data_IF_096860161011
#
_entry.id   IF_096860161011
#
_cell.length_a   1.000
_cell.length_b   1.000
_cell.length_c   1.000
_cell.angle_alpha   90.00
_cell.angle_beta   90.00
_cell.angle_gamma   90.00
#
_symmetry.space_group_name_H-M   'P 1'
#
loop_
_entity.id
_entity.type
_entity.pdbx_description
1 polymer ?
#
# COMPACT_ATOMS: atom_id res chain seq x y z
N UNK A 1 -19.00 22.77 -1.51
CA UNK A 1 -19.18 21.30 -2.51
C UNK A 1 -17.83 20.85 -1.03
N UNK A 2 -17.96 19.29 -0.75
CA UNK A 2 -17.21 19.51 -0.34
C UNK A 2 -15.34 19.37 -0.22
N UNK A 3 -14.49 19.59 0.58
CA UNK A 3 -12.95 20.34 0.15
C UNK A 3 -12.05 19.40 0.90
N UNK A 4 -12.58 18.28 1.48
CA UNK A 4 -12.04 17.04 2.37
C UNK A 4 -11.49 15.91 2.33
N UNK A 5 -11.00 16.32 0.89
CA UNK A 5 -9.62 15.17 1.04
C UNK A 5 -8.04 15.38 0.68
N UNK A 6 -7.45 14.81 1.37
CA UNK A 6 -5.91 14.81 1.47
C UNK A 6 -5.01 13.66 1.28
N UNK A 7 -4.50 13.11 0.48
CA UNK A 7 -3.79 12.30 0.50
C UNK A 7 -2.03 12.28 1.28
N UNK A 8 -2.27 11.73 2.06
CA UNK A 8 -1.74 11.50 3.23
C UNK A 8 -0.46 11.30 3.54
N UNK A 9 0.29 11.83 2.67
CA UNK A 9 1.48 11.62 3.41
C UNK A 9 2.55 12.60 4.27
N UNK A 10 1.78 12.90 5.30
CA UNK A 10 1.54 13.24 6.81
C UNK A 10 2.47 12.25 7.42
N UNK A 11 3.34 11.75 8.09
CA UNK A 11 3.75 11.40 9.38
C UNK A 11 4.25 12.54 10.29
N UNK A 12 3.17 12.88 11.18
CA UNK A 12 2.71 12.98 12.34
C UNK A 12 4.29 13.46 12.91
N UNK A 13 4.43 14.63 12.88
CA UNK A 13 4.64 15.52 13.45
C UNK A 13 5.26 17.02 12.87
N UNK A 14 4.94 18.39 13.03
CA UNK A 14 5.18 19.65 12.32
C UNK A 14 6.80 20.08 13.00
N UNK A 15 7.69 19.49 13.99
CA UNK A 15 9.06 19.58 14.00
C UNK A 15 9.67 18.80 13.14
N UNK A 16 10.80 18.66 12.79
CA UNK A 16 12.06 18.25 12.03
C UNK A 16 12.17 17.16 13.12
N UNK A 17 12.51 15.44 12.67
CA UNK A 17 13.28 14.97 13.13
C UNK A 17 14.70 15.50 13.30
N UNK A 18 15.09 14.55 14.78
CA UNK A 18 16.33 15.01 15.33
C UNK A 18 17.27 14.70 14.12
N UNK A 19 18.24 15.62 13.89
CA UNK A 19 19.75 15.19 12.51
C UNK A 19 19.09 15.36 11.38
N UNK A 20 17.65 15.74 11.12
CA UNK A 20 17.00 16.13 9.79
C UNK A 20 16.81 17.84 9.55
N UNK A 21 17.10 18.33 8.39
CA UNK A 21 16.68 19.83 8.27
C UNK A 21 15.20 19.84 7.45
N UNK A 22 14.56 19.18 7.25
CA UNK A 22 13.50 18.68 6.77
C UNK A 22 12.42 19.70 7.29
N UNK A 23 12.08 20.77 7.42
CA UNK A 23 11.05 21.46 7.49
C UNK A 23 10.15 21.55 6.91
N UNK A 24 9.55 21.05 5.67
CA UNK A 24 8.79 21.42 4.43
C UNK A 24 7.75 20.50 4.55
N UNK A 25 6.40 20.57 5.16
CA UNK A 25 5.30 20.01 4.51
C UNK A 25 5.34 20.37 2.77
N UNK A 26 5.85 19.22 1.91
CA UNK A 26 5.44 19.31 0.66
C UNK A 26 3.71 19.25 0.47
N UNK A 27 3.59 20.41 0.01
CA UNK A 27 1.95 20.70 -0.46
C UNK A 27 2.13 20.39 -1.72
N UNK A 28 2.02 19.36 -2.14
CA UNK A 28 1.78 18.98 -3.37
C UNK A 28 0.36 19.34 -3.56
N UNK A 29 0.60 20.50 -5.18
CA UNK A 29 -1.03 21.09 -5.28
C UNK A 29 -1.39 19.91 -6.33
N UNK A 30 -2.70 19.39 -5.86
CA UNK A 30 -3.14 18.21 -6.01
C UNK A 30 -4.53 18.88 -6.68
N UNK A 31 -4.90 18.21 -7.84
CA UNK A 31 -6.34 19.04 -8.87
C UNK A 31 -6.70 17.19 -9.04
N UNK A 32 -7.18 16.86 -8.24
CA UNK A 32 -7.91 15.31 -8.86
C UNK A 32 -8.39 14.97 -10.26
N UNK A 33 -9.02 16.15 -10.41
CA UNK A 33 -9.64 16.07 -11.54
C UNK A 33 -8.38 16.18 -13.13
N UNK A 34 -7.66 16.66 -12.69
CA UNK A 34 -6.60 16.43 -13.54
C UNK A 34 -5.21 16.11 -13.45
N UNK A 35 -5.09 15.55 -12.43
CA UNK A 35 -3.75 14.94 -11.61
C UNK A 35 -4.03 13.13 -11.83
N UNK A 36 -5.11 13.04 -11.53
CA UNK A 36 -5.54 11.08 -11.15
C UNK A 36 -6.51 10.39 -12.57
N UNK A 37 -5.82 9.45 -12.97
CA UNK A 37 -5.84 8.59 -13.74
C UNK A 37 -7.17 7.52 -12.64
N UNK A 38 -8.07 7.66 -13.12
CA UNK A 38 -8.86 6.43 -12.42
C UNK A 38 -8.69 5.06 -13.70
N UNK A 39 -9.15 4.43 -12.84
CA UNK A 39 -9.47 2.70 -13.05
C UNK A 39 -10.85 2.54 -12.19
N UNK A 40 -11.62 2.93 -12.64
CA UNK A 40 -13.11 2.57 -12.07
C UNK A 40 -13.75 2.07 -12.84
N UNK A 41 -14.27 0.80 -13.08
CA UNK A 41 -15.53 0.54 -13.86
C UNK A 41 -16.74 -0.31 -13.56
N UNK A 42 -17.29 -0.58 -13.75
CA UNK A 42 -18.81 -1.11 -12.87
C UNK A 42 -18.24 -2.49 -12.43
N UNK A 43 -17.12 -3.26 -12.59
CA UNK A 43 -16.55 -4.43 -12.60
C UNK A 43 -16.14 -4.29 -11.13
N UNK A 44 -16.34 -5.12 -10.10
CA UNK A 44 -16.62 -5.63 -8.97
C UNK A 44 -14.91 -5.83 -8.61
N UNK A 45 -14.07 -4.99 -7.94
CA UNK A 45 -12.63 -5.09 -7.67
C UNK A 45 -11.74 -4.08 -8.76
N UNK A 46 -12.23 -3.31 -9.52
CA UNK A 46 -10.88 -2.36 -9.94
C UNK A 46 -11.78 -1.30 -9.83
N UNK A 47 -11.12 -0.68 -8.96
CA UNK A 47 -11.08 0.47 -7.63
C UNK A 47 -9.50 1.06 -7.93
N UNK A 48 -9.37 1.48 -8.47
CA UNK A 48 -7.40 2.09 -8.76
C UNK A 48 -7.54 3.05 -9.47
N UNK A 49 -6.51 4.21 -8.59
CA UNK A 49 -6.45 5.40 -8.83
C UNK A 49 -4.73 5.52 -9.17
N UNK A 50 -4.51 6.94 -9.97
CA UNK A 50 -2.84 6.86 -10.01
C UNK A 50 -2.46 8.57 -10.49
N UNK A 51 -1.98 9.20 -9.37
CA UNK A 51 -1.82 9.85 -9.21
C UNK A 51 -0.58 10.77 -10.01
N UNK A 52 -0.50 11.22 -10.69
CA UNK A 52 0.71 11.77 -11.42
C UNK A 52 1.30 13.21 -10.67
N UNK A 53 2.63 12.97 -10.00
CA UNK A 53 3.28 13.34 -9.42
C UNK A 53 4.01 14.84 -10.43
N UNK A 54 3.70 15.82 -9.93
CA UNK A 54 3.96 17.26 -10.73
C UNK A 54 5.49 17.30 -10.48
N UNK A 55 6.80 17.51 -11.97
CA UNK A 55 8.13 17.95 -11.90
C UNK A 55 8.40 18.34 -10.23
N UNK A 56 7.92 19.12 -9.55
CA UNK A 56 8.64 19.87 -8.49
C UNK A 56 8.73 18.78 -7.49
N UNK A 57 7.75 17.91 -6.92
CA UNK A 57 7.59 16.82 -6.13
C UNK A 57 8.89 15.74 -6.63
N UNK A 58 8.47 15.57 -7.80
CA UNK A 58 9.67 14.70 -7.97
C UNK A 58 10.98 14.84 -7.53
N UNK A 59 11.53 16.03 -8.25
CA UNK A 59 12.84 16.78 -7.57
C UNK A 59 12.64 16.33 -5.92
N UNK A 60 12.22 16.66 -5.34
CA UNK A 60 12.22 17.35 -3.68
C UNK A 60 12.09 15.52 -3.59
N UNK A 61 11.34 14.87 -3.98
CA UNK A 61 11.57 13.43 -3.59
C UNK A 61 12.82 12.83 -3.75
N UNK A 62 13.54 12.93 -5.03
CA UNK A 62 14.86 12.62 -5.38
C UNK A 62 16.19 13.13 -4.58
N UNK A 63 15.57 14.46 -4.10
CA UNK A 63 16.63 15.18 -2.85
C UNK A 63 17.04 14.36 -1.60
N UNK A 64 15.49 14.40 -1.27
CA UNK A 64 15.27 13.22 0.36
C UNK A 64 16.06 11.80 -0.20
N UNK A 65 16.27 11.17 -1.31
CA UNK A 65 16.57 9.75 -1.81
C UNK A 65 15.25 9.06 -1.73
N UNK A 66 14.32 9.20 -2.26
CA UNK A 66 12.80 8.78 -2.52
C UNK A 66 13.39 7.46 -3.95
N UNK A 67 13.01 7.64 -3.96
CA UNK A 67 13.19 6.96 -5.64
C UNK A 67 12.32 5.92 -6.36
N UNK A 68 11.84 5.97 -7.42
CA UNK A 68 10.83 5.20 -7.91
C UNK A 68 10.97 3.62 -8.15
N UNK A 69 10.27 2.54 -8.28
CA UNK A 69 10.89 1.49 -8.64
C UNK A 69 10.83 1.61 -9.87
N UNK A 70 11.98 0.99 -10.54
CA UNK A 70 12.46 1.08 -12.22
C UNK A 70 11.38 -0.10 -12.60
N UNK A 71 10.91 0.33 -13.97
CA UNK A 71 10.28 -0.53 -14.65
C UNK A 71 11.05 -2.31 -14.49
N UNK A 72 12.36 -2.22 -15.02
CA UNK A 72 13.40 -3.70 -14.71
C UNK A 72 13.12 -4.16 -13.25
N UNK A 73 12.82 -3.63 -12.57
CA UNK A 73 12.09 -3.99 -11.07
C UNK A 73 10.86 -4.55 -11.33
N UNK A 74 9.90 -3.84 -11.37
CA UNK A 74 8.33 -3.87 -11.02
C UNK A 74 7.82 -4.62 -12.08
N UNK A 75 8.09 -4.52 -13.75
CA UNK A 75 8.10 -5.37 -14.55
C UNK A 75 7.71 -7.27 -14.67
N UNK A 76 8.71 -7.57 -14.04
CA UNK A 76 9.31 -9.03 -13.86
C UNK A 76 8.23 -9.79 -13.44
N UNK A 77 7.83 -11.33 -14.05
CA UNK A 77 6.52 -12.15 -13.71
C UNK A 77 6.93 -13.28 -12.73
N UNK A 78 8.26 -12.99 -11.86
CA UNK A 78 8.79 -13.90 -10.86
C UNK A 78 8.34 -13.86 -9.29
N UNK A 79 6.66 -14.00 -9.13
CA UNK A 79 6.07 -13.76 -7.87
C UNK A 79 6.31 -14.35 -7.38
N UNK A 80 6.27 -15.99 -7.97
CA UNK A 80 7.27 -17.18 -7.31
C UNK A 80 7.99 -17.40 -6.73
N UNK A 81 8.84 -16.43 -6.72
CA UNK A 81 10.50 -16.40 -6.37
C UNK A 81 10.65 -15.67 -5.33
N UNK A 82 9.92 -14.93 -4.76
CA UNK A 82 9.71 -14.32 -3.53
C UNK A 82 9.36 -15.06 -2.22
N UNK A 83 10.13 -15.06 -1.32
CA UNK A 83 9.86 -16.74 -0.15
C UNK A 83 9.02 -15.77 1.22
N UNK A 84 9.13 -14.55 1.35
CA UNK A 84 8.74 -13.79 1.72
C UNK A 84 7.81 -12.71 1.50
N UNK A 85 6.20 -12.58 1.99
CA UNK A 85 5.54 -11.13 1.86
C UNK A 85 5.44 -10.30 3.12
N UNK A 86 5.27 -9.05 2.92
CA UNK A 86 4.90 -8.01 3.56
C UNK A 86 3.94 -7.38 3.32
N UNK A 87 2.62 -7.20 3.79
CA UNK A 87 1.62 -6.20 4.23
C UNK A 87 2.34 -4.77 4.90
N UNK A 88 2.26 -4.03 4.28
CA UNK A 88 2.03 -2.13 4.90
C UNK A 88 0.75 -1.96 4.65
N UNK A 89 0.72 -0.81 5.22
CA UNK A 89 -0.25 -0.16 5.98
C UNK A 89 -0.29 0.47 7.35
N UNK A 90 -1.74 1.11 7.25
CA UNK A 90 -2.13 2.08 8.46
C UNK A 90 -3.55 1.63 9.06
N UNK A 91 -3.61 -0.09 10.10
CA UNK A 91 -4.81 0.11 10.49
C UNK A 91 -5.49 1.20 11.51
N UNK A 92 -6.56 0.78 11.08
CA UNK A 92 -7.77 2.51 11.80
C UNK A 92 -7.08 2.00 13.28
N UNK A 93 -7.15 0.98 14.13
CA UNK A 93 -6.59 0.86 15.58
C UNK A 93 -5.15 1.59 16.03
N UNK A 94 -4.80 1.71 14.63
CA UNK A 94 -3.38 2.27 14.85
C UNK A 94 -3.43 4.10 14.92
N UNK A 95 -4.62 4.89 14.61
CA UNK A 95 -4.99 6.14 13.94
C UNK A 95 -5.49 6.70 15.78
N UNK A 96 -4.63 7.44 16.02
CA UNK A 96 -4.73 8.24 17.88
C UNK A 96 -5.43 9.23 16.94
N UNK A 97 -6.54 9.83 17.96
CA UNK A 97 -7.32 10.78 17.36
C UNK A 97 -7.14 11.70 18.82
N UNK A 98 -7.65 13.24 18.72
CA UNK A 98 -8.03 13.97 19.49
C UNK A 98 -9.18 15.35 18.79
N UNK A 99 -9.76 15.01 19.79
CA UNK A 99 -11.41 15.77 19.77
C UNK A 99 -11.96 15.65 17.90
N UNK A 100 -11.97 14.47 17.47
CA UNK A 100 -12.52 13.92 16.58
C UNK A 100 -11.80 14.31 15.12
N UNK A 101 -10.60 14.36 15.37
CA UNK A 101 -9.38 14.93 14.19
C UNK A 101 -8.46 13.71 14.54
N UNK A 102 -7.60 13.32 13.28
CA UNK A 102 -6.67 12.19 13.60
C UNK A 102 -5.50 13.00 14.15
N UNK A 103 -4.47 12.95 14.89
CA UNK A 103 -3.40 13.63 15.45
C UNK A 103 -1.95 12.73 15.45
N UNK A 104 -2.18 11.27 15.27
CA UNK A 104 -1.14 10.00 14.77
C UNK A 104 -1.55 9.27 14.33
N UNK A 105 -0.71 8.53 13.12
CA UNK A 105 -1.03 7.32 12.35
C UNK A 105 0.31 6.50 11.99
N UNK A 106 0.26 5.25 12.39
CA UNK A 106 0.79 4.39 12.94
C UNK A 106 0.79 3.50 11.98
N UNK A 107 2.35 2.94 11.45
CA UNK A 107 2.18 1.93 9.87
C UNK A 107 2.75 0.92 10.69
N UNK A 108 1.74 -0.17 10.69
CA UNK A 108 2.01 -1.57 10.16
C UNK A 108 3.18 -2.44 9.59
N UNK A 109 3.66 -2.58 9.45
CA UNK A 109 4.63 -3.84 8.92
C UNK A 109 4.69 -4.92 8.87
N UNK A 110 3.98 -5.95 8.02
CA UNK A 110 3.17 -7.43 8.32
C UNK A 110 3.98 -8.41 7.84
N UNK A 111 4.20 -9.75 8.33
CA UNK A 111 4.93 -10.50 7.50
C UNK A 111 3.63 -11.14 7.27
N UNK A 112 3.26 -11.99 6.00
CA UNK A 112 2.25 -12.79 5.87
C UNK A 112 2.07 -13.46 5.15
N UNK A 113 2.11 -14.88 5.24
CA UNK A 113 2.22 -16.21 5.03
C UNK A 113 1.26 -16.57 3.57
N UNK A 114 1.97 -17.17 2.72
CA UNK A 114 1.01 -17.13 1.21
C UNK A 114 0.40 -18.44 1.47
N UNK A 115 -0.79 -18.22 0.66
CA UNK A 115 -1.90 -19.24 0.74
C UNK A 115 -2.39 -19.63 -0.80
N UNK A 116 -2.11 -21.11 -0.37
CA UNK A 116 -2.47 -21.77 -2.02
C UNK A 116 -4.29 -21.54 -2.35
N UNK A 117 -5.20 -21.54 -1.53
CA UNK A 117 -6.92 -21.23 -1.25
C UNK A 117 -6.79 -19.92 -0.31
N UNK A 118 -8.24 -19.57 -0.92
CA UNK A 118 -8.90 -18.67 0.13
C UNK A 118 -9.59 -19.26 1.43
N UNK A 119 -9.48 -18.66 2.82
CA UNK A 119 -9.96 -19.20 3.91
C UNK A 119 -11.82 -19.19 3.31
N UNK A 120 -12.59 -20.09 4.28
CA UNK A 120 -13.59 -20.27 3.91
C UNK A 120 -14.46 -19.00 4.18
N UNK A 121 -15.59 -18.47 3.16
CA UNK A 121 -16.50 -17.53 3.54
C UNK A 121 -15.77 -15.78 2.84
N UNK A 122 -14.59 -16.25 1.58
CA UNK A 122 -14.04 -15.19 1.05
C UNK A 122 -15.07 -15.12 0.38
N UNK A 123 -15.70 -14.11 -0.14
CA UNK A 123 -16.80 -13.68 -1.54
C UNK A 123 -15.99 -14.07 -2.32
N UNK A 124 -16.32 -14.33 -3.53
CA UNK A 124 -16.09 -14.96 -4.70
C UNK A 124 -15.90 -13.88 -5.64
N UNK A 125 -14.46 -13.54 -6.59
CA UNK A 125 -14.60 -12.33 -6.92
C UNK A 125 -14.51 -13.03 -8.89
N UNK A 126 -15.04 -12.09 -10.01
CA UNK A 126 -14.69 -12.55 -11.03
C UNK A 126 -12.92 -12.59 -11.64
N UNK A 127 -12.40 -11.45 -11.11
CA UNK A 127 -11.07 -11.64 -10.98
C UNK A 127 -9.75 -12.37 -10.29
N UNK A 128 -9.05 -13.13 -10.70
CA UNK A 128 -8.03 -14.36 -9.57
C UNK A 128 -7.56 -13.25 -8.53
N UNK A 129 -7.54 -13.34 -7.45
CA UNK A 129 -6.39 -13.29 -6.14
C UNK A 129 -5.93 -13.86 -5.36
N UNK A 130 -4.66 -13.41 -5.13
CA UNK A 130 -3.93 -14.65 -4.03
C UNK A 130 -4.36 -14.27 -2.96
N UNK A 131 -3.93 -15.04 -1.86
CA UNK A 131 -4.22 -15.00 -0.52
C UNK A 131 -2.93 -14.76 0.53
N UNK A 132 -3.14 -13.88 1.50
CA UNK A 132 -1.88 -14.90 2.78
C UNK A 132 -2.67 -14.54 4.05
N UNK A 133 -1.79 -15.83 4.76
CA UNK A 133 -1.90 -15.61 6.50
C UNK A 133 -1.53 -14.83 6.98
N UNK A 134 -1.73 -13.99 7.74
CA UNK A 134 -1.19 -12.91 8.76
C UNK A 134 -0.67 -13.13 10.02
N UNK A 135 0.62 -13.01 10.00
CA UNK A 135 1.68 -13.03 11.15
C UNK A 135 1.62 -12.08 11.96
N UNK A 136 0.92 -12.30 13.16
CA UNK A 136 1.29 -10.51 13.83
C UNK A 136 2.23 -10.90 14.66
N UNK A 137 2.34 -11.66 15.14
CA UNK A 137 3.77 -12.65 15.68
C UNK A 137 5.16 -11.25 15.28
N UNK A 138 5.15 -10.79 13.76
CA UNK A 138 6.07 -10.32 12.99
C UNK A 138 5.95 -8.71 13.43
N UNK A 139 4.96 -8.34 14.26
CA UNK A 139 5.09 -7.06 14.33
C UNK A 139 5.51 -6.45 15.86
N UNK A 140 5.88 -5.07 15.88
CA UNK A 140 6.10 -4.60 17.14
C UNK A 140 4.98 -4.05 18.03
N UNK A 141 3.73 -4.38 17.67
CA UNK A 141 2.70 -4.12 18.52
C UNK A 141 2.02 -5.39 19.54
N UNK A 142 1.66 -4.86 20.62
CA UNK A 142 1.09 -5.93 21.49
C UNK A 142 -0.21 -6.81 21.36
N UNK A 143 0.03 -7.67 20.35
CA UNK A 143 -0.60 -9.01 20.27
C UNK A 143 -1.39 -8.44 18.67
N UNK A 144 -2.57 -9.17 18.25
CA UNK A 144 -3.11 -8.69 17.39
C UNK A 144 -4.30 -7.63 17.06
N UNK A 145 -4.25 -7.04 15.96
CA UNK A 145 -4.74 -5.50 15.59
C UNK A 145 -5.97 -6.41 14.43
N UNK A 146 -6.86 -5.26 14.52
CA UNK A 146 -7.63 -4.91 13.44
C UNK A 146 -7.24 -4.40 12.35
N UNK A 147 -7.23 -5.57 11.02
CA UNK A 147 -6.47 -4.63 9.64
C UNK A 147 -7.63 -3.43 9.09
N UNK A 148 -8.37 -3.65 9.52
CA UNK A 148 -9.76 -2.17 9.12
C UNK A 148 -8.54 -1.40 8.94
N UNK A 149 -8.89 -0.70 7.66
CA UNK A 149 -8.06 0.75 7.35
C UNK A 149 -7.13 0.11 5.85
N UNK A 150 -6.52 -0.92 6.45
CA UNK A 150 -5.37 -1.13 5.27
C UNK A 150 -5.76 -1.94 3.92
N UNK A 151 -7.13 -1.80 3.61
CA UNK A 151 -7.41 -1.95 2.13
C UNK A 151 -6.37 -0.65 1.75
N UNK A 152 -6.31 -0.94 -0.27
CA UNK A 152 -5.10 -0.68 -0.60
C UNK A 152 -3.65 -0.34 -0.62
N UNK A 153 -3.63 -1.38 0.54
CA UNK A 153 -1.79 -0.78 0.89
C UNK A 153 -1.81 -2.19 0.36
N UNK A 154 0.08 -1.63 0.33
CA UNK A 154 1.12 -2.68 -1.03
C UNK A 154 1.19 -3.70 -0.20
N UNK A 155 1.28 -4.89 -0.73
CA UNK A 155 2.07 -6.11 -0.70
C UNK A 155 3.24 -5.85 -1.20
N UNK A 156 4.46 -6.01 -0.25
CA UNK A 156 6.18 -6.05 -1.06
C UNK A 156 6.28 -7.69 -0.60
N UNK A 157 6.82 -8.39 -2.02
CA UNK A 157 7.98 -9.42 -2.04
C UNK A 157 9.08 -9.27 -1.82
N UNK A 158 10.08 -10.02 -0.66
CA UNK A 158 11.36 -9.96 -0.50
C UNK A 158 11.94 -11.50 -1.32
N UNK A 159 13.14 -11.15 -1.68
CA UNK A 159 14.17 -12.05 -1.76
C UNK A 159 14.94 -12.96 -1.03
N UNK A 160 15.82 -11.35 -0.21
CA UNK A 160 16.68 -11.61 0.61
C UNK A 160 16.03 -12.13 2.00
N UNK A 161 16.33 -12.46 3.22
CA UNK A 161 15.92 -12.53 4.41
C UNK A 161 15.51 -11.31 5.04
N UNK A 162 14.68 -11.14 6.00
CA UNK A 162 13.89 -10.02 6.39
C UNK A 162 15.13 -9.20 7.16
N UNK A 163 15.40 -9.58 7.94
CA UNK A 163 16.80 -9.09 8.42
C UNK A 163 17.82 -8.18 7.82
N UNK A 164 17.80 -8.41 6.54
CA UNK A 164 18.59 -7.86 5.18
C UNK A 164 18.10 -7.52 4.09
N UNK A 165 16.65 -6.93 4.03
CA UNK A 165 15.52 -6.62 2.95
C UNK A 165 16.85 -5.67 1.71
N UNK A 166 17.28 -6.89 0.94
CA UNK A 166 18.34 -5.98 -0.26
C UNK A 166 17.27 -6.02 -1.60
N UNK A 167 16.10 -6.95 -1.79
CA UNK A 167 15.39 -6.94 -2.90
C UNK A 167 14.17 -7.02 -2.88
N UNK A 168 12.78 -5.99 -3.03
CA UNK A 168 12.19 -6.35 -2.31
C UNK A 168 11.14 -5.87 -3.99
N UNK A 169 10.27 -6.08 -3.88
CA UNK A 169 8.92 -5.67 -5.37
C UNK A 169 7.96 -5.68 -4.24
N UNK A 170 6.89 -4.51 -5.19
CA UNK A 170 5.44 -4.44 -5.01
C UNK A 170 4.98 -5.47 -5.94
N UNK A 171 4.21 -6.78 -5.27
CA UNK A 171 3.60 -8.11 -5.67
C UNK A 171 2.38 -8.11 -5.76
N UNK A 172 1.45 -7.18 -5.19
CA UNK A 172 -0.01 -6.64 -4.63
C UNK A 172 -0.52 -5.59 -4.24
N UNK A 173 -1.88 -5.57 -3.97
CA UNK A 173 -2.38 -4.16 -3.72
C UNK A 173 -3.03 -5.19 -2.99
N UNK A 174 -3.57 -4.95 -1.12
CA UNK A 174 -4.78 -5.58 -0.35
C UNK A 174 -6.04 -5.36 -1.13
N UNK A 175 -7.14 -6.00 -0.85
CA UNK A 175 -8.04 -5.85 -1.70
C UNK A 175 -9.04 -6.04 -0.46
N UNK A 176 -9.05 -7.34 0.17
CA UNK A 176 -10.30 -7.96 1.49
C UNK A 176 -9.54 -8.38 2.59
N UNK A 177 -9.89 -8.55 3.21
CA UNK A 177 -9.69 -9.28 4.96
C UNK A 177 -10.95 -9.64 5.11
N UNK A 178 -10.37 -11.39 5.65
CA UNK A 178 -10.88 -11.98 7.31
C UNK A 178 -10.64 -11.67 7.94
N UNK A 179 -11.21 -11.06 9.63
CA UNK A 179 -10.61 -10.79 10.69
C UNK A 179 -11.17 -11.74 12.07
N UNK A 180 -10.64 -11.94 12.87
CA UNK A 180 -11.00 -12.64 13.94
C UNK A 180 -10.28 -11.92 15.39
N UNK A 181 -10.73 -11.27 15.50
CA UNK A 181 -9.56 -10.71 17.11
C UNK A 181 -9.07 -11.82 17.90
N UNK A 182 -9.86 -13.17 17.87
CA UNK A 182 -9.85 -14.04 19.02
C UNK A 182 -8.87 -15.20 18.50
N UNK A 183 -8.92 -15.32 17.10
CA UNK A 183 -8.56 -16.48 16.62
C UNK A 183 -7.08 -15.69 16.11
N UNK A 184 -5.47 -15.43 16.48
CA UNK A 184 -5.02 -14.71 16.09
C UNK A 184 -4.52 -15.51 14.85
N UNK A 185 -4.48 -17.17 14.48
CA UNK A 185 -4.44 -18.08 13.31
C UNK A 185 -5.49 -18.08 12.37
N UNK A 186 -5.25 -17.98 10.64
CA UNK A 186 -6.47 -18.05 9.95
C UNK A 186 -7.13 -16.69 9.81
N UNK A 187 -6.32 -15.20 10.12
CA UNK A 187 -6.72 -14.01 9.41
C UNK A 187 -6.07 -14.17 8.54
N UNK A 188 -6.51 -13.63 7.15
CA UNK A 188 -6.25 -14.23 6.29
C UNK A 188 -7.17 -12.79 4.95
N UNK A 189 -5.95 -12.18 4.09
CA UNK A 189 -5.95 -11.16 3.24
C UNK A 189 -5.86 -12.11 1.92
N UNK A 190 -6.76 -11.14 1.31
CA UNK A 190 -6.56 -10.85 -0.19
C UNK A 190 -6.70 -9.95 -0.97
N UNK A 191 -5.29 -10.20 -1.88
CA UNK A 191 -4.89 -8.79 -2.95
C UNK A 191 -4.87 -9.42 -4.11
N UNK A 192 -4.88 -8.10 -4.91
CA UNK A 192 -4.55 -8.30 -6.50
C UNK A 192 -2.88 -8.48 -6.71
N UNK A 193 -2.55 -8.71 -8.22
CA UNK A 193 -1.27 -9.06 -8.45
C UNK A 193 -1.21 -7.38 -9.01
N UNK A 194 -0.28 -6.82 -8.56
CA UNK A 194 0.40 -5.20 -8.85
C UNK A 194 0.31 -5.08 -10.57
N UNK A 195 1.27 -5.97 -10.64
CA UNK A 195 1.75 -6.19 -12.26
C UNK A 195 0.67 -5.69 -13.28
N UNK A 196 -0.46 -6.26 -13.46
CA UNK A 196 -1.08 -5.78 -14.28
C UNK A 196 -1.71 -4.25 -14.44
N UNK A 197 -1.88 -4.05 -13.21
CA UNK A 197 -2.52 -2.94 -12.98
C UNK A 197 -1.32 -1.47 -13.28
N UNK A 198 0.08 -1.63 -12.97
CA UNK A 198 1.01 -0.78 -13.43
C UNK A 198 1.00 -0.80 -14.55
N UNK A 199 1.07 -2.36 -15.56
CA UNK A 199 1.06 -2.37 -16.61
C UNK A 199 -0.28 -1.19 -17.72
N UNK A 200 -0.92 -1.92 -16.83
CA UNK A 200 -2.49 -1.07 -17.70
C UNK A 200 -1.98 0.64 -17.07
N UNK A 201 -1.61 1.26 -16.53
CA UNK A 201 -1.59 2.24 -15.89
C UNK A 201 -0.77 2.83 -16.95
N UNK A 202 0.69 2.48 -16.93
CA UNK A 202 1.58 2.83 -18.37
C UNK A 202 1.46 2.81 -19.68
N UNK A 203 0.49 1.49 -20.49
CA UNK A 203 -0.08 1.66 -21.42
C UNK A 203 -1.33 2.78 -21.83
N UNK A 204 -1.99 3.45 -20.45
CA UNK A 204 -3.44 4.48 -20.08
C UNK A 204 -2.40 5.86 -20.71
N UNK A 205 -1.23 5.95 -19.76
CA UNK A 205 -0.29 7.24 -19.88
C UNK A 205 0.29 6.99 -21.43
N UNK A 206 1.09 6.70 -21.94
CA UNK A 206 1.48 6.16 -23.05
C UNK A 206 0.38 6.47 -24.50
N UNK A 207 -0.16 6.39 -23.91
CA UNK A 207 -1.87 6.84 -25.17
C UNK A 207 -2.61 8.25 -24.72
N UNK A 208 -2.04 9.14 -23.76
CA UNK A 208 -2.44 9.81 -23.28
C UNK A 208 -1.37 11.38 -24.04
N UNK A 209 -0.37 10.44 -24.45
CA UNK A 209 1.02 11.14 -24.85
C UNK A 209 0.76 11.68 -26.07
N UNK A 210 -0.03 10.20 -26.71
CA UNK A 210 0.52 10.13 -28.29
C UNK A 210 -1.18 11.15 -29.07
#
# INVERSE_FOLDING_TARGET
MPRDWAIDDSTVNPNPHPGTHMKVLYNIAFAPEEDVIYFDDDVKGMDYAAFKLNPLAVEAMQREGIRPIPEAIWSQTDLEDFPYWLLVGTPSELVESANGQSVAKRHATIHVIRRGSPAPNFDLTPYPRLYAEVDFDSTDHNGPFNLVGMSGGPIFGIKSPLEQIEDYRLIGVQSSQQWERVKPAGNVIAFCTAQPFIKALKQAWLNSQA
#
